data_IF_722029599869
#
_entry.id   IF_722029599869
#
_cell.length_a   1.000
_cell.length_b   1.000
_cell.length_c   1.000
_cell.angle_alpha   90.00
_cell.angle_beta   90.00
_cell.angle_gamma   90.00
#
_symmetry.space_group_name_H-M   'P 1'
#
loop_
_entity.id
_entity.type
_entity.pdbx_description
1 polymer ?
#
# COMPACT_ATOMS: atom_id res chain seq x y z
N UNK A 1 9.19 5.39 1.00
CA UNK A 1 9.79 6.45 -0.62
C UNK A 1 10.34 5.81 -1.73
N UNK A 2 11.52 4.74 -1.39
CA UNK A 2 12.09 4.01 -2.92
C UNK A 2 11.23 3.23 -3.47
N UNK A 3 10.02 2.62 -2.82
CA UNK A 3 9.18 1.83 -3.74
C UNK A 3 8.64 2.64 -5.12
N UNK A 4 8.66 3.72 -5.46
CA UNK A 4 7.86 4.80 -5.89
C UNK A 4 9.02 4.50 -7.01
N UNK A 5 10.50 4.96 -7.17
CA UNK A 5 11.48 4.41 -7.38
C UNK A 5 11.42 2.94 -8.48
N UNK A 6 11.08 2.00 -7.85
CA UNK A 6 11.37 0.52 -8.01
C UNK A 6 9.77 0.40 -8.57
N UNK A 7 8.64 0.61 -8.29
CA UNK A 7 7.75 0.44 -9.15
C UNK A 7 7.56 1.17 -10.53
N UNK A 8 7.92 2.31 -10.48
CA UNK A 8 8.30 3.02 -11.73
C UNK A 8 9.28 2.20 -12.93
N UNK A 9 10.40 1.23 -12.05
CA UNK A 9 11.02 0.88 -12.87
C UNK A 9 10.47 -0.56 -13.71
N UNK A 10 9.65 -0.88 -12.68
CA UNK A 10 8.77 -2.18 -12.76
C UNK A 10 7.92 -2.03 -14.03
N UNK A 11 7.10 -0.75 -13.92
CA UNK A 11 6.14 -0.61 -15.12
C UNK A 11 6.53 -0.23 -16.25
N UNK A 12 7.98 0.32 -16.30
CA UNK A 12 8.45 0.76 -17.51
C UNK A 12 9.34 -0.50 -18.13
N UNK A 13 9.92 -1.39 -17.69
CA UNK A 13 9.92 -2.65 -18.39
C UNK A 13 9.02 -3.82 -18.08
N UNK A 14 7.87 -3.31 -17.66
CA UNK A 14 6.77 -4.16 -18.33
C UNK A 14 5.79 -3.62 -19.52
N UNK A 15 6.15 -2.17 -20.11
CA UNK A 15 5.79 -1.43 -21.21
C UNK A 15 3.97 -0.86 -20.58
N UNK A 16 4.27 -0.64 -19.39
CA UNK A 16 2.92 0.16 -18.36
C UNK A 16 2.79 1.45 -18.15
N UNK A 17 2.44 2.24 -18.44
CA UNK A 17 2.18 3.20 -18.79
C UNK A 17 1.38 3.66 -17.22
N UNK A 18 3.03 4.36 -15.78
CA UNK A 18 2.33 4.23 -15.18
C UNK A 18 3.19 5.52 -14.34
N UNK A 19 2.23 6.99 -14.81
CA UNK A 19 3.09 8.17 -14.54
C UNK A 19 3.00 8.61 -12.91
N UNK A 20 3.65 9.12 -12.33
CA UNK A 20 3.85 9.66 -10.95
C UNK A 20 2.48 10.60 -10.00
N UNK A 21 1.69 10.89 -11.01
CA UNK A 21 0.75 11.33 -10.90
C UNK A 21 -0.45 9.99 -10.51
N UNK A 22 -0.59 9.12 -10.69
CA UNK A 22 -1.14 8.29 -10.58
C UNK A 22 -0.81 7.36 -8.99
N UNK A 23 0.55 7.10 -8.93
CA UNK A 23 0.77 7.21 -7.57
C UNK A 23 0.21 7.75 -6.66
N UNK A 24 0.30 9.57 -6.79
CA UNK A 24 -0.14 10.09 -5.90
C UNK A 24 -1.75 10.29 -5.83
N UNK A 25 -2.23 9.61 -6.45
CA UNK A 25 -4.10 9.70 -7.05
C UNK A 25 -4.37 8.10 -5.88
N UNK A 26 -3.47 7.34 -6.02
CA UNK A 26 -3.73 5.67 -5.65
C UNK A 26 -3.37 6.14 -4.00
N UNK A 27 -2.46 7.15 -3.31
CA UNK A 27 -1.89 7.10 -2.10
C UNK A 27 -2.39 8.02 -1.61
N UNK A 28 -3.79 9.10 -1.86
CA UNK A 28 -4.43 9.89 -1.91
C UNK A 28 -5.77 9.15 -0.96
N UNK A 29 -6.23 8.08 -1.77
CA UNK A 29 -7.36 7.28 -1.53
C UNK A 29 -7.23 5.94 -0.85
N UNK A 30 -6.36 5.57 -0.63
CA UNK A 30 -5.64 4.65 0.40
C UNK A 30 -5.10 4.54 1.73
N UNK A 31 -6.25 4.47 2.82
CA UNK A 31 -5.84 4.95 4.08
C UNK A 31 -4.66 3.83 4.55
N UNK A 32 -4.13 4.34 5.54
CA UNK A 32 -2.75 4.35 6.06
C UNK A 32 -2.98 3.59 7.28
N UNK A 33 -3.11 1.62 7.01
CA UNK A 33 -3.41 0.54 8.40
C UNK A 33 -2.51 0.52 8.94
N UNK A 34 -1.13 -0.30 8.65
CA UNK A 34 -0.21 -0.59 9.06
C UNK A 34 1.06 0.37 9.65
N UNK A 35 1.56 0.80 10.50
CA UNK A 35 2.64 1.63 11.10
C UNK A 35 3.52 1.07 11.77
N UNK A 36 4.39 0.10 11.00
CA UNK A 36 5.45 -0.75 10.96
C UNK A 36 7.09 0.06 11.06
N UNK A 37 7.74 -0.24 12.09
CA UNK A 37 8.97 0.56 12.07
C UNK A 37 9.89 0.60 11.16
N UNK A 38 9.91 2.06 10.53
CA UNK A 38 10.96 2.87 11.65
C UNK A 38 9.85 3.50 11.94
N UNK A 39 8.42 3.97 11.80
CA UNK A 39 7.63 5.18 11.66
C UNK A 39 6.52 4.85 12.71
N UNK A 40 6.53 3.34 13.59
CA UNK A 40 6.04 2.55 14.42
C UNK A 40 6.73 1.52 15.88
N UNK A 41 5.82 0.94 16.26
CA UNK A 41 6.54 -0.01 16.96
C UNK A 41 6.52 -1.19 16.87
N UNK A 42 6.06 -1.44 16.12
CA UNK A 42 5.59 -3.02 15.05
C UNK A 42 6.57 -3.56 14.33
N UNK A 43 7.06 -4.59 14.45
CA UNK A 43 8.19 -5.24 13.08
C UNK A 43 7.10 -6.02 12.14
N UNK A 44 8.09 -6.23 11.01
CA UNK A 44 7.24 -7.09 10.06
C UNK A 44 6.74 -8.76 10.90
N UNK A 45 7.67 -9.69 11.69
CA UNK A 45 7.14 -10.22 12.35
C UNK A 45 5.78 -10.15 12.63
N UNK A 46 5.32 -8.50 13.44
CA UNK A 46 4.15 -8.70 14.35
C UNK A 46 2.89 -8.48 13.00
N UNK A 47 3.30 -8.33 11.85
CA UNK A 47 2.21 -8.58 10.79
C UNK A 47 1.78 -9.65 10.12
N UNK A 48 3.02 -10.61 9.65
CA UNK A 48 2.64 -11.61 9.85
C UNK A 48 1.66 -12.70 10.78
N UNK A 49 2.06 -12.02 12.43
CA UNK A 49 1.27 -13.13 13.15
C UNK A 49 0.25 -12.53 13.39
N UNK A 50 -0.54 -11.38 12.77
CA UNK A 50 -1.59 -10.29 13.18
C UNK A 50 -2.18 -10.68 11.37
N UNK A 51 -1.86 -11.86 10.69
CA UNK A 51 -2.85 -12.12 9.71
C UNK A 51 -1.44 -12.14 8.00
N UNK A 52 -0.77 -11.22 8.27
CA UNK A 52 0.54 -10.71 7.41
C UNK A 52 -0.24 -10.00 5.61
N UNK A 53 0.40 -9.41 5.16
CA UNK A 53 -0.09 -8.70 3.45
C UNK A 53 -1.67 -9.43 3.39
N UNK A 54 -1.76 -10.37 3.21
CA UNK A 54 -3.14 -11.06 2.87
C UNK A 54 -4.52 -10.45 3.59
N UNK A 55 -3.98 -9.90 4.57
CA UNK A 55 -5.10 -9.56 5.97
C UNK A 55 -4.91 -7.80 5.50
N UNK A 56 -3.69 -7.20 5.51
CA UNK A 56 -3.91 -6.14 5.29
C UNK A 56 -4.39 -5.90 3.49
N UNK A 57 -4.33 -6.94 3.27
CA UNK A 57 -5.61 -6.31 1.37
C UNK A 57 -7.07 -6.65 1.60
N UNK A 58 -7.14 -7.86 3.03
CA UNK A 58 -8.47 -7.76 3.32
C UNK A 58 -9.49 -6.36 3.65
N UNK A 59 -8.68 -5.69 4.21
CA UNK A 59 -8.96 -4.42 4.51
C UNK A 59 -9.35 -3.49 3.77
N UNK A 60 -8.37 -3.79 2.42
CA UNK A 60 -8.47 -2.78 1.62
C UNK A 60 -9.03 -3.37 0.25
N UNK A 61 -9.72 -4.23 -0.10
CA UNK A 61 -10.45 -4.86 -0.80
C UNK A 61 -11.22 -3.98 -1.84
N UNK A 62 -12.09 -2.88 -1.11
CA UNK A 62 -12.67 -2.20 -2.11
C UNK A 62 -11.78 -1.24 -3.14
N UNK A 63 -10.51 -1.23 -2.32
CA UNK A 63 -9.67 -0.59 -3.58
C UNK A 63 -8.82 -1.41 -4.25
N UNK A 64 -9.46 -2.63 -4.21
CA UNK A 64 -8.27 -3.55 -4.93
C UNK A 64 -9.21 -3.95 -6.08
N UNK A 65 -8.67 -4.67 -7.01
CA UNK A 65 -8.53 -4.79 -8.61
C UNK A 65 -8.62 -6.91 -8.19
N UNK A 66 -9.53 -7.55 -7.59
CA UNK A 66 -9.69 -8.84 -6.60
C UNK A 66 -9.85 -9.90 -7.77
N UNK A 67 -9.92 -9.66 -9.06
CA UNK A 67 -10.25 -10.67 -10.17
C UNK A 67 -8.80 -10.61 -10.71
N UNK A 68 -7.79 -9.96 -10.53
CA UNK A 68 -6.48 -10.48 -11.06
C UNK A 68 -5.65 -11.58 -10.53
N UNK A 69 -4.90 -12.74 -11.89
CA UNK A 69 -4.34 -13.48 -11.14
C UNK A 69 -3.41 -12.78 -10.96
N UNK A 70 -2.96 -14.26 -9.88
CA UNK A 70 -1.77 -14.36 -9.17
C UNK A 70 -0.74 -15.47 -10.10
N UNK A 71 0.86 -15.67 -9.17
CA UNK A 71 1.92 -16.66 -9.61
C UNK A 71 1.24 -18.08 -9.03
N UNK A 72 0.54 -17.93 -8.05
CA UNK A 72 -0.17 -19.14 -7.82
C UNK A 72 -1.62 -20.01 -8.49
N UNK A 73 -1.54 -19.28 -9.67
CA UNK A 73 -2.62 -19.28 -10.46
C UNK A 73 -4.42 -19.42 -9.72
N UNK A 74 -4.42 -18.52 -8.79
CA UNK A 74 -5.92 -18.02 -7.78
C UNK A 74 -5.62 -16.61 -8.38
N UNK A 75 -6.63 -16.20 -8.00
CA UNK A 75 -7.32 -14.59 -8.11
C UNK A 75 -6.53 -13.93 -6.95
N UNK A 76 -6.60 -12.78 -6.76
CA UNK A 76 -6.70 -11.84 -5.66
C UNK A 76 -7.33 -11.97 -4.22
N UNK A 77 -8.52 -12.16 -5.12
CA UNK A 77 -9.71 -12.21 -4.33
C UNK A 77 -9.72 -13.73 -3.51
N UNK A 78 -9.30 -14.76 -4.17
CA UNK A 78 -9.25 -15.92 -2.89
C UNK A 78 -7.90 -15.96 -2.46
N UNK A 79 -6.62 -15.35 -2.26
CA UNK A 79 -5.56 -15.14 -1.81
C UNK A 79 -6.40 -14.40 -0.58
N UNK A 80 -6.98 -13.25 -0.69
CA UNK A 80 -7.61 -12.36 0.95
C UNK A 80 -8.79 -12.84 1.16
N UNK A 81 -9.80 -13.60 0.44
CA UNK A 81 -10.90 -14.39 1.06
C UNK A 81 -10.60 -15.08 2.12
N UNK A 82 -8.98 -15.73 2.14
CA UNK A 82 -8.69 -16.72 3.31
C UNK A 82 -7.61 -16.05 4.51
N UNK A 83 -7.32 -14.95 4.03
CA UNK A 83 -6.91 -14.00 5.33
C UNK A 83 -7.99 -13.49 6.19
N UNK A 84 -6.74 -13.49 7.43
CA UNK A 84 -7.86 -13.08 8.38
C UNK A 84 -7.14 -12.16 9.34
N UNK A 85 -7.75 -10.85 10.01
CA UNK A 85 -7.20 -9.48 11.05
C UNK A 85 -7.37 -10.43 12.40
N UNK A 86 -5.85 -10.85 12.32
CA UNK A 86 -6.04 -11.40 13.90
C UNK A 86 -5.31 -10.10 15.13
N UNK A 87 -5.12 -9.33 14.56
CA UNK A 87 -4.62 -7.97 15.66
C UNK A 87 -4.51 -6.86 15.18
N UNK A 88 -5.80 -6.54 15.59
CA UNK A 88 -6.45 -4.40 15.14
C UNK A 88 -5.52 -3.77 15.81
N UNK A 89 -4.29 -3.72 16.28
CA UNK A 89 -3.30 -3.13 16.72
C UNK A 89 -2.68 -2.90 16.00
N UNK A 90 -1.90 -3.63 15.21
CA UNK A 90 -0.94 -3.97 13.91
C UNK A 90 -1.58 -3.94 12.77
N UNK A 91 -2.58 -4.36 12.52
CA UNK A 91 -3.89 -3.95 10.87
C UNK A 91 -4.88 -3.01 11.65
N UNK A 92 -4.45 -2.18 11.31
CA UNK A 92 -6.07 -1.14 11.24
C UNK A 92 -7.01 -1.30 10.68
N UNK A 93 -8.30 -1.90 11.25
CA UNK A 93 -9.64 -1.78 10.64
C UNK A 93 -9.84 -0.47 9.48
N UNK A 94 -10.18 -0.60 8.25
CA UNK A 94 -10.49 0.24 7.47
C UNK A 94 -11.22 1.37 7.52
N UNK A 95 -12.26 1.28 8.44
CA UNK A 95 -13.07 2.63 9.55
C UNK A 95 -12.36 3.29 10.69
N UNK A 96 -10.88 2.47 11.53
CA UNK A 96 -10.21 3.15 12.17
C UNK A 96 -8.40 2.75 11.43
N UNK A 97 -8.36 3.55 10.34
CA UNK A 97 -7.12 3.71 10.01
C UNK A 97 -6.01 5.04 10.93
N UNK A 98 -4.76 4.67 10.68
CA UNK A 98 -4.12 5.75 11.17
C UNK A 98 -4.10 7.19 10.54
N UNK A 99 -4.23 6.98 9.22
CA UNK A 99 -4.33 8.23 8.91
C UNK A 99 -5.93 7.58 7.30
N UNK A 100 -6.43 8.47 7.06
CA UNK A 100 -7.50 8.36 5.86
C UNK A 100 -6.52 8.33 4.47
N UNK A 101 -5.07 9.04 4.05
CA UNK A 101 -4.56 9.14 3.12
C UNK A 101 -3.10 8.05 3.36
N UNK A 102 -2.84 7.71 2.21
CA UNK A 102 -1.58 6.99 2.63
C UNK A 102 -0.52 7.44 3.26
N UNK A 103 0.86 6.53 3.86
CA UNK A 103 1.63 7.06 4.08
C UNK A 103 2.80 7.79 2.86
N UNK A 104 2.47 8.27 1.30
CA UNK A 104 3.67 8.71 0.87
C UNK A 104 2.66 10.10 0.29
N UNK A 105 3.57 11.36 -0.14
CA UNK A 105 2.61 12.13 -0.66
C UNK A 105 3.48 12.91 -2.16
N UNK A 106 3.46 13.22 -2.67
CA UNK A 106 4.13 13.46 -3.95
C UNK A 106 3.91 15.21 -4.15
N UNK A 107 4.72 15.63 -4.53
CA UNK A 107 5.05 17.49 -4.59
C UNK A 107 5.46 17.59 -5.70
N UNK A 108 4.50 19.05 -6.57
CA UNK A 108 4.88 19.33 -7.19
C UNK A 108 5.14 21.03 -7.38
N UNK A 109 5.34 21.38 -8.21
CA UNK A 109 5.34 23.02 -7.94
C UNK A 109 7.18 23.34 -8.77
N UNK A 110 7.29 24.82 -8.35
CA UNK A 110 7.92 25.34 -9.32
C UNK A 110 10.21 24.97 -8.28
N UNK A 111 10.17 24.25 -7.71
CA UNK A 111 10.92 23.64 -7.17
C UNK A 111 11.01 22.11 -7.45
N UNK A 112 10.15 21.62 -7.60
CA UNK A 112 9.76 19.90 -8.60
C UNK A 112 9.05 20.06 -9.38
N UNK A 113 9.74 20.67 -10.20
CA UNK A 113 8.45 20.33 -11.54
C UNK A 113 8.22 19.26 -12.05
N UNK A 114 9.17 18.19 -11.91
CA UNK A 114 8.86 16.46 -12.61
C UNK A 114 8.76 15.53 -11.20
N UNK A 115 8.17 16.61 -10.27
CA UNK A 115 8.09 16.07 -8.62
C UNK A 115 8.57 15.50 -7.77
N UNK A 116 8.69 15.28 -6.60
CA UNK A 116 9.14 14.67 -5.47
C UNK A 116 8.34 13.96 -4.48
N UNK A 117 9.29 13.24 -3.94
CA UNK A 117 8.25 12.04 -3.05
C UNK A 117 8.64 12.25 -1.53
N UNK A 118 7.44 12.62 -0.83
CA UNK A 118 7.64 12.58 0.69
C UNK A 118 7.15 11.40 1.49
N UNK A 119 7.70 11.05 2.64
CA UNK A 119 6.53 10.17 3.26
C UNK A 119 6.09 11.12 4.38
N UNK A 120 4.88 10.39 4.38
CA UNK A 120 4.25 11.38 5.50
C UNK A 120 3.94 10.73 6.81
N UNK A 121 3.31 9.70 6.80
CA UNK A 121 3.07 8.49 7.66
C UNK A 121 4.96 8.15 8.99
N UNK A 122 5.65 8.83 8.44
CA UNK A 122 7.08 8.56 9.32
C UNK A 122 6.67 9.49 10.61
#
# INVERSE_FOLDING_TARGET
>A
TNTVLHLLAIAREAGVDFPLERVDAISARTPYLCKLSPAGRHHMEDLHRAGGVPAVMKELADLLHLDRPSVSGETLGDIVGRADNQDPEVIRPRDEPWSETGGLALLFGNLAPEGAVVKVGA
#
